data_IF_179541076967
#
_entry.id   IF_179541076967
#
_cell.length_a   1.000
_cell.length_b   1.000
_cell.length_c   1.000
_cell.angle_alpha   90.00
_cell.angle_beta   90.00
_cell.angle_gamma   90.00
#
_symmetry.space_group_name_H-M   'P 1'
#
loop_
_entity.id
_entity.type
_entity.pdbx_description
1 polymer ?
#
# COMPACT_ATOMS: atom_id res chain seq x y z
N UNK A 1 14.99 5.21 20.05
CA UNK A 1 14.91 4.54 21.23
C UNK A 1 14.66 4.46 22.63
N UNK A 2 13.45 3.95 22.74
CA UNK A 2 12.75 4.17 24.25
C UNK A 2 12.37 2.60 24.97
N UNK A 3 13.02 1.53 24.76
CA UNK A 3 13.91 0.29 25.93
C UNK A 3 14.34 0.41 26.96
N UNK A 4 14.37 0.47 28.30
CA UNK A 4 15.50 0.86 29.02
C UNK A 4 16.24 -0.49 29.48
N UNK A 5 17.46 -0.06 29.35
CA UNK A 5 18.72 -1.20 29.60
C UNK A 5 17.92 -2.36 30.54
N UNK A 6 17.71 -2.17 31.41
CA UNK A 6 16.69 -3.04 32.47
C UNK A 6 15.53 -3.76 31.95
N UNK A 7 14.50 -3.42 30.84
CA UNK A 7 13.82 -3.98 30.50
C UNK A 7 14.38 -5.06 29.50
N UNK A 8 15.07 -4.31 28.63
CA UNK A 8 15.99 -5.24 27.56
C UNK A 8 16.60 -6.40 28.15
N UNK A 9 17.00 -6.46 29.34
CA UNK A 9 17.33 -7.33 30.44
C UNK A 9 16.48 -8.76 30.31
N UNK A 10 15.02 -8.07 31.08
CA UNK A 10 14.31 -8.94 31.58
C UNK A 10 13.32 -9.69 30.53
N UNK A 11 13.36 -8.90 29.33
CA UNK A 11 13.04 -9.29 28.03
C UNK A 11 13.30 -10.61 27.54
N UNK A 12 14.71 -10.44 27.52
CA UNK A 12 15.87 -11.64 26.51
C UNK A 12 15.64 -12.78 27.21
N UNK A 13 15.24 -12.96 28.80
CA UNK A 13 15.02 -14.02 29.40
C UNK A 13 14.04 -14.42 28.95
N UNK A 14 12.63 -13.78 29.76
CA UNK A 14 11.46 -14.20 29.31
C UNK A 14 11.41 -14.91 27.83
N UNK A 15 11.81 -14.30 26.86
CA UNK A 15 11.75 -14.14 25.12
C UNK A 15 12.34 -15.21 25.09
N UNK A 16 13.75 -16.05 25.81
CA UNK A 16 14.52 -16.72 25.14
C UNK A 16 13.84 -18.17 25.39
N UNK A 17 13.42 -18.32 27.03
CA UNK A 17 12.36 -19.41 27.08
C UNK A 17 11.52 -19.56 26.32
N UNK A 18 10.88 -18.82 25.38
CA UNK A 18 9.70 -18.93 24.55
C UNK A 18 10.49 -19.10 22.99
N UNK A 19 11.57 -18.17 22.94
CA UNK A 19 11.75 -19.27 21.24
C UNK A 19 12.84 -20.52 21.47
N UNK A 20 12.90 -20.81 22.59
CA UNK A 20 13.53 -22.38 22.50
C UNK A 20 12.03 -23.38 22.36
N UNK A 21 10.90 -22.85 23.16
CA UNK A 21 9.82 -23.74 22.88
C UNK A 21 9.21 -23.62 21.09
N UNK A 22 9.35 -23.19 20.84
CA UNK A 22 8.47 -22.01 18.95
C UNK A 22 9.85 -22.83 18.51
N UNK A 23 11.09 -22.82 18.55
CA UNK A 23 12.25 -23.67 18.28
C UNK A 23 12.24 -25.19 18.13
N UNK A 24 11.79 -26.04 18.77
CA UNK A 24 11.64 -27.10 18.83
C UNK A 24 9.94 -27.68 18.31
N UNK A 25 8.90 -26.51 18.11
CA UNK A 25 7.58 -26.80 17.34
C UNK A 25 7.85 -27.38 16.09
N UNK A 26 8.69 -26.11 15.55
CA UNK A 26 9.22 -25.87 14.22
C UNK A 26 10.58 -26.89 14.00
N UNK A 27 11.09 -27.35 14.59
CA UNK A 27 11.70 -28.55 14.01
C UNK A 27 11.24 -29.79 14.35
N UNK A 28 9.89 -30.27 14.64
CA UNK A 28 8.92 -31.01 14.81
C UNK A 28 7.87 -30.72 13.81
N UNK A 29 7.81 -29.39 12.94
CA UNK A 29 7.05 -29.04 11.95
C UNK A 29 8.11 -29.49 10.51
N UNK A 30 9.00 -29.67 10.46
CA UNK A 30 10.18 -29.63 9.45
C UNK A 30 10.74 -30.92 9.22
N UNK A 31 10.04 -31.63 9.99
CA UNK A 31 11.30 -33.05 10.21
C UNK A 31 12.21 -33.29 10.37
N UNK A 32 13.06 -31.92 11.43
CA UNK A 32 14.53 -31.55 11.36
C UNK A 32 15.20 -31.19 9.98
N UNK A 33 14.62 -30.95 8.83
CA UNK A 33 15.00 -30.48 7.48
C UNK A 33 15.22 -29.19 7.78
N UNK A 34 14.88 -28.04 8.52
CA UNK A 34 15.36 -26.48 8.44
C UNK A 34 15.76 -26.52 9.78
N UNK A 35 17.35 -25.61 9.01
CA UNK A 35 18.10 -25.22 10.39
C UNK A 35 17.79 -24.01 10.78
N UNK A 36 16.90 -24.15 11.89
CA UNK A 36 16.38 -22.82 12.38
C UNK A 36 17.57 -21.83 13.60
N UNK A 37 17.45 -20.82 13.28
CA UNK A 37 18.39 -20.09 13.98
C UNK A 37 17.55 -18.83 14.26
N UNK A 38 16.70 -18.65 15.23
CA UNK A 38 15.95 -17.58 15.29
C UNK A 38 16.83 -16.57 16.00
N UNK A 39 17.06 -15.50 15.52
CA UNK A 39 18.33 -14.35 16.24
C UNK A 39 17.12 -13.93 17.26
N UNK A 40 16.92 -13.57 18.43
CA UNK A 40 16.10 -13.06 19.77
C UNK A 40 16.69 -11.40 19.31
N UNK A 41 18.16 -11.19 19.36
CA UNK A 41 18.31 -9.74 19.32
C UNK A 41 17.10 -9.11 17.83
N UNK A 42 17.19 -10.37 16.90
CA UNK A 42 16.30 -9.63 15.57
C UNK A 42 14.83 -9.44 15.99
N UNK A 43 14.92 -10.25 17.05
CA UNK A 43 13.33 -10.09 17.77
C UNK A 43 12.96 -8.85 18.56
N UNK A 44 13.78 -8.57 19.42
CA UNK A 44 13.73 -7.44 20.12
C UNK A 44 14.10 -6.42 19.54
N UNK A 45 14.67 -6.41 18.17
CA UNK A 45 14.82 -5.12 17.24
C UNK A 45 13.44 -4.64 16.63
N UNK A 46 13.05 -5.79 16.17
CA UNK A 46 12.10 -5.66 14.95
C UNK A 46 10.87 -4.82 15.21
N UNK A 47 10.58 -4.49 16.36
CA UNK A 47 10.09 -2.94 16.92
C UNK A 47 10.60 -1.48 16.49
N UNK A 48 11.89 -1.76 16.49
CA UNK A 48 12.91 -0.41 16.11
C UNK A 48 12.97 -0.44 14.46
N UNK A 49 12.76 -1.11 13.36
CA UNK A 49 12.33 -0.81 12.29
C UNK A 49 11.40 -0.94 11.87
N UNK A 50 10.16 -1.67 12.29
CA UNK A 50 8.92 -1.63 11.38
C UNK A 50 8.38 0.06 11.33
N UNK A 51 8.72 1.04 10.32
CA UNK A 51 7.92 1.95 10.33
C UNK A 51 6.63 2.23 10.94
N UNK A 52 5.88 1.40 10.89
CA UNK A 52 4.38 1.38 11.46
C UNK A 52 3.75 1.86 13.07
N UNK A 53 5.48 1.37 13.70
CA UNK A 53 5.49 1.77 15.14
C UNK A 53 5.44 3.36 15.56
N UNK A 54 4.09 3.55 16.06
CA UNK A 54 4.28 5.27 16.23
C UNK A 54 3.06 5.09 15.02
N UNK A 55 2.62 4.81 14.35
CA UNK A 55 1.52 5.16 13.44
C UNK A 55 0.77 5.96 13.90
N UNK A 56 -0.06 7.09 13.75
CA UNK A 56 -0.68 7.64 14.07
C UNK A 56 -2.16 7.78 13.34
N UNK A 57 -3.72 7.65 13.89
CA UNK A 57 -5.00 7.67 13.72
C UNK A 57 -5.95 8.06 14.77
N UNK A 58 -6.87 8.70 14.90
CA UNK A 58 -7.92 8.95 16.03
C UNK A 58 -8.54 7.62 16.35
N UNK A 59 -8.88 6.95 15.76
CA UNK A 59 -9.32 5.12 15.76
C UNK A 59 -8.42 4.07 15.59
N UNK A 60 -7.34 4.20 14.87
CA UNK A 60 -5.93 3.52 15.42
C UNK A 60 -4.92 3.62 14.69
N UNK A 61 -3.76 3.15 15.54
CA UNK A 61 -2.94 3.66 15.00
C UNK A 61 -2.41 2.73 13.48
N UNK A 62 -2.63 1.60 13.91
CA UNK A 62 -2.35 0.30 12.89
C UNK A 62 -3.56 -0.59 13.00
N UNK A 63 -3.62 -1.05 11.53
CA UNK A 63 -4.43 -2.12 11.30
C UNK A 63 -3.87 -2.88 10.45
N UNK A 64 -3.89 -4.45 10.64
CA UNK A 64 -3.39 -5.51 10.22
C UNK A 64 -3.56 -6.38 10.45
N UNK A 65 -3.70 -7.50 8.65
CA UNK A 65 -4.37 -8.87 8.77
C UNK A 65 -5.87 -9.18 8.18
N UNK A 66 -6.91 -10.08 9.09
CA UNK A 66 -7.88 -10.32 8.72
C UNK A 66 -8.53 -9.28 9.71
N UNK A 67 -9.13 -7.74 9.80
CA UNK A 67 -9.04 -6.83 10.66
C UNK A 67 -10.75 -6.88 10.00
N UNK A 68 -11.49 -6.29 10.37
CA UNK A 68 -12.99 -5.76 9.77
C UNK A 68 -13.05 -4.25 11.08
N UNK A 69 -13.37 -2.98 10.08
CA UNK A 69 -13.93 -1.67 11.18
C UNK A 69 -15.13 -1.41 10.32
N UNK A 70 -16.10 -1.75 11.04
CA UNK A 70 -17.93 -1.34 10.03
C UNK A 70 -18.24 -0.33 11.17
N UNK A 71 -18.85 0.83 10.60
CA UNK A 71 -19.52 1.83 11.09
C UNK A 71 -19.23 2.50 11.83
N UNK A 72 -18.05 3.33 12.19
CA UNK A 72 -17.30 3.77 12.95
C UNK A 72 -17.68 5.75 12.87
N UNK A 73 -17.37 6.16 13.32
CA UNK A 73 -17.19 7.62 13.70
C UNK A 73 -16.20 8.23 14.44
N UNK A 74 -15.19 8.81 14.12
CA UNK A 74 -14.25 10.13 15.32
C UNK A 74 -14.64 11.21 14.52
N UNK A 75 -14.89 11.79 15.82
CA UNK A 75 -15.24 13.75 15.43
C UNK A 75 -14.46 14.36 16.02
N UNK A 76 -14.59 15.62 15.55
CA UNK A 76 -13.65 16.82 15.66
C UNK A 76 -11.95 16.26 16.18
N UNK A 77 -11.47 15.75 15.43
CA UNK A 77 -9.93 14.86 15.03
C UNK A 77 -9.18 16.14 15.27
N UNK A 78 -8.47 15.61 15.95
CA UNK A 78 -6.69 16.48 15.90
C UNK A 78 -5.66 15.60 15.92
N UNK A 79 -5.18 14.61 15.16
CA UNK A 79 -4.41 14.00 15.46
C UNK A 79 -2.94 14.27 14.88
N UNK A 80 -1.90 14.40 15.92
CA UNK A 80 0.00 14.44 15.07
C UNK A 80 0.31 13.26 15.57
N UNK A 81 1.77 13.24 14.97
CA UNK A 81 2.68 11.83 15.54
C UNK A 81 4.26 12.53 14.55
N UNK A 82 4.79 12.26 16.01
CA UNK A 82 6.07 12.37 16.06
C UNK A 82 7.06 11.47 14.74
N UNK A 83 6.34 10.06 14.42
CA UNK A 83 6.45 9.61 13.76
C UNK A 83 6.13 9.19 12.30
N UNK A 84 6.44 8.28 11.28
CA UNK A 84 6.01 8.71 9.74
C UNK A 84 4.56 8.59 9.02
N UNK A 85 3.50 7.99 9.76
CA UNK A 85 2.55 8.00 9.19
C UNK A 85 1.28 8.28 10.10
N UNK A 86 0.31 9.70 9.90
CA UNK A 86 -0.56 9.89 10.35
C UNK A 86 -1.86 9.64 9.41
N UNK A 87 -2.76 9.41 10.24
CA UNK A 87 -3.87 9.35 9.38
C UNK A 87 -5.22 9.96 9.92
N UNK A 88 -6.02 10.88 9.97
CA UNK A 88 -7.45 11.54 10.70
C UNK A 88 -8.38 10.35 10.85
N UNK A 89 -8.28 9.03 10.41
CA UNK A 89 -8.81 7.57 11.04
C UNK A 89 -7.92 6.86 11.33
N UNK A 90 -7.38 6.42 11.03
CA UNK A 90 -6.11 5.56 10.97
C UNK A 90 -5.02 5.81 10.37
N UNK A 91 -3.75 5.35 11.36
CA UNK A 91 -2.18 5.69 10.62
C UNK A 91 -1.62 5.00 9.52
N UNK A 92 -1.99 3.81 10.02
CA UNK A 92 -1.85 2.24 9.16
C UNK A 92 -2.15 1.31 8.65
N UNK A 93 -2.96 0.59 7.72
CA UNK A 93 -3.47 -0.04 7.08
C UNK A 93 -2.83 -1.42 6.82
N UNK A 94 -2.59 -2.77 6.74
CA UNK A 94 -1.68 -3.66 5.95
C UNK A 94 -2.20 -4.78 5.81
N UNK A 95 -2.49 -5.65 4.67
CA UNK A 95 -3.26 -6.96 4.76
C UNK A 95 -1.81 -8.20 4.73
N UNK A 96 -2.46 -9.01 5.24
CA UNK A 96 -1.27 -9.99 5.07
C UNK A 96 -1.77 -11.52 4.57
N UNK A 97 -0.36 -12.14 3.89
CA UNK A 97 -0.51 -13.50 3.17
C UNK A 97 -0.99 -14.50 4.25
N UNK A 98 -1.80 -15.30 3.62
CA UNK A 98 -2.59 -16.61 4.47
C UNK A 98 -1.48 -17.71 3.80
N UNK A 99 -1.46 -18.55 5.01
CA UNK A 99 -0.62 -20.01 4.71
C UNK A 99 -1.49 -21.34 4.99
N UNK A 100 -1.29 -22.78 4.15
CA UNK A 100 -1.80 -23.82 4.44
C UNK A 100 -1.31 -23.78 5.99
N UNK A 101 -1.91 -24.15 7.01
CA UNK A 101 -1.65 -24.83 8.09
C UNK A 101 -1.79 -26.11 8.38
N UNK A 102 -0.72 -27.26 8.73
CA UNK A 102 -1.17 -28.39 9.07
C UNK A 102 -1.82 -28.26 10.40
N UNK A 103 -2.96 -28.53 10.68
CA UNK A 103 -4.02 -28.23 11.67
C UNK A 103 -4.06 -28.93 12.77
N UNK A 104 -3.44 -29.37 13.57
CA UNK A 104 -2.90 -30.22 14.77
C UNK A 104 -1.86 -29.22 15.13
N UNK A 105 -0.74 -28.78 14.72
CA UNK A 105 0.08 -27.71 15.79
C UNK A 105 0.38 -26.21 15.64
N UNK A 106 -1.11 -25.39 14.91
CA UNK A 106 -1.00 -24.39 15.03
C UNK A 106 -1.90 -24.01 16.34
N UNK A 107 -2.52 -24.76 16.88
CA UNK A 107 -2.92 -24.43 18.60
C UNK A 107 -1.17 -23.87 18.97
N UNK A 108 -0.08 -24.99 19.02
CA UNK A 108 1.07 -24.60 20.04
C UNK A 108 1.74 -23.63 19.65
N UNK A 109 1.59 -23.43 18.25
CA UNK A 109 2.24 -22.23 17.40
C UNK A 109 1.99 -20.78 17.91
N UNK A 110 0.59 -20.92 17.99
CA UNK A 110 -0.36 -19.70 17.82
C UNK A 110 -0.30 -19.16 19.33
N UNK A 111 -0.33 -20.24 20.80
CA UNK A 111 -0.05 -20.11 22.35
C UNK A 111 1.38 -19.39 22.66
N UNK A 112 2.30 -19.89 22.04
CA UNK A 112 3.55 -19.77 21.68
C UNK A 112 3.70 -18.25 21.32
N UNK A 113 3.53 -17.86 20.28
CA UNK A 113 3.38 -16.30 19.26
C UNK A 113 2.79 -15.40 20.11
N UNK A 114 1.48 -15.66 20.75
CA UNK A 114 0.36 -14.98 21.78
C UNK A 114 1.20 -14.84 22.65
N UNK A 115 1.93 -15.38 23.34
CA UNK A 115 2.84 -14.91 24.63
C UNK A 115 3.98 -14.37 24.28
N UNK A 116 4.70 -14.47 23.36
CA UNK A 116 5.46 -13.49 22.53
C UNK A 116 5.16 -12.24 22.67
N UNK A 117 4.18 -11.90 21.77
CA UNK A 117 3.64 -11.11 21.55
C UNK A 117 2.93 -10.01 23.49
N UNK A 118 2.47 -10.96 24.62
CA UNK A 118 2.22 -10.74 25.58
C UNK A 118 3.65 -9.85 26.26
N UNK A 119 4.50 -10.34 26.06
CA UNK A 119 6.04 -9.75 26.34
C UNK A 119 6.57 -8.48 26.12
N UNK A 120 6.60 -8.35 24.33
CA UNK A 120 7.10 -7.37 23.72
C UNK A 120 5.79 -6.10 23.15
N UNK A 121 6.10 -5.27 24.02
CA UNK A 121 4.99 -4.31 23.59
C UNK A 121 5.46 -3.56 22.76
N UNK A 122 4.43 -3.51 21.67
CA UNK A 122 3.92 -2.87 20.65
C UNK A 122 4.14 -3.69 19.14
N UNK A 123 4.86 -4.91 19.56
CA UNK A 123 5.22 -6.38 18.50
C UNK A 123 3.64 -6.97 18.05
N UNK A 124 3.16 -6.25 16.86
CA UNK A 124 2.25 -7.20 16.03
C UNK A 124 2.22 -8.69 15.45
N UNK A 125 0.84 -9.43 15.68
CA UNK A 125 1.41 -10.85 14.95
C UNK A 125 1.88 -11.05 13.82
N UNK A 126 1.50 -9.74 13.15
CA UNK A 126 1.93 -9.66 11.86
C UNK A 126 3.58 -9.66 11.67
N UNK A 127 3.99 -8.83 12.45
CA UNK A 127 5.64 -8.54 12.94
C UNK A 127 6.37 -9.90 13.17
N UNK A 128 5.36 -10.54 13.94
CA UNK A 128 5.87 -12.04 14.32
C UNK A 128 6.03 -12.87 13.14
N UNK A 129 4.77 -13.32 12.80
CA UNK A 129 5.04 -13.37 11.63
C UNK A 129 5.92 -13.42 10.63
N UNK A 130 6.34 -12.44 10.11
CA UNK A 130 7.31 -11.81 9.23
C UNK A 130 8.24 -12.02 9.60
N UNK A 131 9.09 -11.96 10.89
CA UNK A 131 9.93 -12.51 11.73
C UNK A 131 10.14 -14.00 11.50
N UNK A 132 9.53 -14.70 11.54
CA UNK A 132 9.29 -16.05 11.29
C UNK A 132 9.88 -16.42 9.98
N UNK A 133 9.34 -15.82 8.98
CA UNK A 133 9.17 -16.10 8.14
C UNK A 133 10.78 -15.70 7.06
N UNK A 134 11.21 -14.70 7.40
CA UNK A 134 12.04 -14.24 6.98
C UNK A 134 13.85 -15.02 7.97
N UNK A 135 13.47 -15.52 8.93
CA UNK A 135 14.73 -15.41 9.75
C UNK A 135 14.80 -17.08 9.53
N UNK A 136 13.97 -18.26 9.31
CA UNK A 136 13.87 -19.02 10.32
C UNK A 136 13.35 -20.45 9.06
N UNK A 137 11.54 -19.99 8.52
CA UNK A 137 11.27 -21.04 7.76
C UNK A 137 11.60 -21.01 5.98
N UNK A 138 12.26 -19.83 5.54
CA UNK A 138 12.57 -19.10 4.42
C UNK A 138 11.16 -19.24 3.39
N UNK A 139 10.60 -18.11 3.53
CA UNK A 139 9.32 -18.24 2.94
C UNK A 139 9.29 -18.61 1.52
N UNK A 140 10.55 -19.34 0.46
CA UNK A 140 10.53 -20.78 -0.58
C UNK A 140 10.09 -21.64 -0.21
N UNK A 141 9.55 -21.89 0.98
CA UNK A 141 8.28 -23.20 1.79
C UNK A 141 7.09 -23.39 1.79
N UNK A 142 6.68 -21.96 1.58
CA UNK A 142 5.25 -22.27 2.21
C UNK A 142 4.48 -21.60 1.06
N UNK A 143 3.27 -22.63 1.05
CA UNK A 143 2.50 -22.34 -0.29
C UNK A 143 1.33 -21.24 0.36
N UNK A 144 1.27 -19.85 -0.02
CA UNK A 144 0.42 -19.08 0.19
C UNK A 144 -1.11 -19.58 -0.50
N UNK A 145 -2.09 -19.63 0.41
CA UNK A 145 -3.14 -19.91 0.19
C UNK A 145 -4.50 -18.97 -0.05
N UNK A 146 -3.85 -17.58 0.03
CA UNK A 146 -4.61 -15.94 0.25
C UNK A 146 -4.46 -15.26 0.44
N UNK A 147 -4.84 -14.04 0.37
CA UNK A 147 -4.81 -12.96 1.32
C UNK A 147 -5.55 -12.32 2.01
N UNK A 148 -4.86 -12.04 3.17
CA UNK A 148 -6.30 -11.24 4.35
C UNK A 148 -6.00 -9.55 3.68
N UNK A 149 -7.33 -9.43 3.60
CA UNK A 149 -7.64 -7.71 3.05
C UNK A 149 -8.12 -7.26 4.49
N UNK A 150 -7.38 -6.39 5.48
CA UNK A 150 -7.80 -5.58 5.93
C UNK A 150 -9.06 -4.63 5.68
N UNK A 151 -10.65 -4.49 6.26
CA UNK A 151 -11.89 -3.75 5.30
C UNK A 151 -11.98 -2.98 6.09
N UNK A 152 -12.46 -1.95 5.87
CA UNK A 152 -12.69 -0.34 6.71
C UNK A 152 -13.88 -0.24 6.21
N UNK A 153 -15.41 -0.37 6.24
CA UNK A 153 -16.50 0.06 5.76
C UNK A 153 -17.35 1.15 6.52
N UNK A 154 -17.87 1.88 5.73
CA UNK A 154 -19.25 3.07 6.25
C UNK A 154 -18.55 3.61 7.82
N UNK A 155 -17.31 4.46 7.75
CA UNK A 155 -16.32 4.79 8.32
C UNK A 155 -16.10 6.18 8.44
N UNK A 156 -16.43 6.83 9.30
CA UNK A 156 -16.21 8.36 8.73
C UNK A 156 -15.37 9.23 9.94
N UNK A 157 -14.31 10.24 9.49
CA UNK A 157 -13.88 11.04 10.13
C UNK A 157 -15.07 12.40 9.88
N UNK A 158 -15.42 12.75 11.28
CA UNK A 158 -16.94 13.77 11.46
C UNK A 158 -16.13 15.13 11.37
N UNK A 159 -15.31 15.90 11.29
CA UNK A 159 -14.80 17.08 11.66
C UNK A 159 -13.45 17.02 12.19
N UNK A 160 -12.59 17.70 11.59
CA UNK A 160 -11.41 18.53 12.12
C UNK A 160 -11.65 19.66 12.94
N UNK A 161 -10.64 19.46 13.75
CA UNK A 161 -10.84 20.97 14.97
C UNK A 161 -9.88 22.09 14.13
N UNK A 162 -10.41 23.42 14.10
CA UNK A 162 -9.69 24.32 14.15
C UNK A 162 -7.93 24.25 13.47
N UNK A 163 -7.68 25.10 12.38
CA UNK A 163 -6.89 24.77 12.19
C UNK A 163 -5.42 23.10 12.49
N UNK A 164 -6.09 22.47 12.25
CA UNK A 164 -5.58 21.08 11.97
C UNK A 164 -4.31 20.73 11.18
N UNK A 165 -3.29 20.65 10.97
CA UNK A 165 -2.30 20.15 10.32
C UNK A 165 -2.38 18.20 10.55
N UNK A 166 -2.30 17.57 9.83
CA UNK A 166 -2.40 16.02 9.42
C UNK A 166 -1.18 16.09 9.07
N UNK A 167 0.13 15.29 9.75
CA UNK A 167 1.03 14.95 9.38
C UNK A 167 2.16 16.31 9.80
N UNK A 168 3.33 16.45 9.03
CA UNK A 168 4.21 17.31 9.34
C UNK A 168 5.37 17.14 8.00
N UNK A 169 6.16 17.90 7.83
CA UNK A 169 7.24 18.02 6.69
C UNK A 169 8.59 16.77 7.12
N UNK A 170 8.54 15.73 8.13
CA UNK A 170 9.85 15.45 8.57
C UNK A 170 8.85 13.70 8.42
N UNK A 171 7.12 13.74 8.43
CA UNK A 171 6.62 12.72 8.28
C UNK A 171 6.66 12.32 6.46
N UNK A 172 6.72 11.21 6.04
CA UNK A 172 6.84 10.56 5.09
C UNK A 172 5.42 10.38 4.50
N UNK A 173 4.52 9.86 5.32
CA UNK A 173 3.47 9.35 5.15
C UNK A 173 2.07 10.45 5.56
N UNK A 174 1.10 10.92 4.81
CA UNK A 174 -0.04 12.07 5.73
C UNK A 174 -1.65 11.84 5.12
N UNK A 175 -2.37 11.48 5.33
CA UNK A 175 -3.72 11.38 4.83
C UNK A 175 -4.90 12.01 5.32
N UNK A 176 -5.85 12.39 5.00
CA UNK A 176 -7.15 13.09 5.80
C UNK A 176 -8.32 11.73 6.62
N UNK A 177 -8.22 10.90 6.13
CA UNK A 177 -8.86 9.31 6.35
C UNK A 177 -7.74 8.74 6.89
N UNK A 178 -6.67 7.51 5.93
CA UNK A 178 -5.92 6.68 6.28
C UNK A 178 -4.67 7.68 6.19
N UNK A 179 -3.04 7.34 6.59
CA UNK A 179 -2.02 7.73 6.53
C UNK A 179 -0.94 6.57 5.13
N UNK A 180 -1.46 5.64 5.44
CA UNK A 180 -1.03 4.43 4.44
C UNK A 180 -1.97 2.92 4.54
N UNK A 181 -1.93 3.17 2.89
CA UNK A 181 -3.05 1.55 2.62
C UNK A 181 -2.43 0.68 1.81
N UNK A 182 -2.17 -0.54 2.95
CA UNK A 182 -1.35 -1.32 1.83
C UNK A 182 -1.98 -2.40 1.36
N UNK A 183 -2.48 -3.45 0.80
CA UNK A 183 -3.52 -4.23 0.17
C UNK A 183 -4.46 -4.56 1.00
N UNK A 184 -5.35 -3.48 1.63
CA UNK A 184 -6.60 -3.59 2.43
C UNK A 184 -7.57 -2.65 1.27
N UNK A 185 -9.04 -2.54 1.66
CA UNK A 185 -10.42 -2.19 1.31
C UNK A 185 -11.03 -1.23 2.37
N UNK A 186 -10.92 0.06 1.90
CA UNK A 186 -11.67 1.25 2.00
C UNK A 186 -12.97 1.19 1.31
N UNK A 187 -14.26 1.09 1.86
CA UNK A 187 -15.52 1.47 1.35
C UNK A 187 -16.23 2.03 2.20
N UNK A 188 -17.22 3.02 1.34
CA UNK A 188 -18.00 3.56 1.51
C UNK A 188 -17.77 4.84 2.91
N UNK A 189 -16.70 4.90 2.72
CA UNK A 189 -15.99 5.74 4.05
C UNK A 189 -16.01 7.34 3.58
N UNK A 190 -15.65 8.18 4.49
CA UNK A 190 -15.83 9.58 4.54
C UNK A 190 -14.97 10.79 5.66
N UNK A 191 -14.58 11.52 5.02
CA UNK A 191 -14.28 12.25 5.66
C UNK A 191 -14.88 13.79 5.20
N UNK A 192 -15.69 14.45 6.50
CA UNK A 192 -16.22 15.40 6.17
C UNK A 192 -16.24 16.31 7.29
N UNK A 193 -15.77 17.40 6.91
CA UNK A 193 -15.74 18.83 7.88
C UNK A 193 -16.06 20.14 7.49
N UNK A 194 -16.38 21.22 8.40
CA UNK A 194 -16.83 22.42 7.86
C UNK A 194 -15.82 23.36 7.94
N UNK A 195 -14.27 22.72 8.91
CA UNK A 195 -13.29 23.50 9.34
C UNK A 195 -12.55 23.18 7.80
N UNK A 196 -11.75 24.41 7.58
CA UNK A 196 -10.42 23.40 6.47
C UNK A 196 -9.44 23.03 7.18
N UNK A 197 -8.72 22.10 6.49
CA UNK A 197 -7.89 21.15 7.48
C UNK A 197 -6.45 21.21 6.45
N UNK A 198 -5.04 20.76 6.96
CA UNK A 198 -3.70 20.88 6.02
C UNK A 198 -3.17 19.27 6.12
N UNK A 199 -3.63 19.07 4.80
CA UNK A 199 -2.57 17.44 5.26
C UNK A 199 -0.46 17.49 4.96
N UNK A 200 -0.13 17.57 5.18
CA UNK A 200 1.74 17.68 4.91
C UNK A 200 2.22 16.69 5.40
N UNK A 201 2.98 16.39 4.17
CA UNK A 201 4.13 14.91 4.25
C UNK A 201 5.36 15.21 3.67
N UNK A 202 6.30 14.64 4.00
CA UNK A 202 7.64 14.82 3.14
C UNK A 202 7.38 14.45 1.90
N UNK A 203 7.26 12.82 1.70
CA UNK A 203 6.79 12.07 0.45
C UNK A 203 5.32 12.09 -0.53
N UNK A 204 4.42 11.52 0.67
CA UNK A 204 3.02 11.38 0.13
C UNK A 204 2.00 11.87 1.02
N UNK A 205 1.57 12.87 0.41
CA UNK A 205 0.32 13.65 1.37
C UNK A 205 -1.13 13.90 0.68
N UNK A 206 -2.13 13.27 1.15
CA UNK A 206 -3.09 13.38 0.73
C UNK A 206 -4.60 13.68 1.00
N UNK A 207 -5.38 14.27 0.34
CA UNK A 207 -6.35 14.34 1.03
C UNK A 207 -7.14 13.50 2.32
N UNK A 208 -7.22 12.67 1.00
CA UNK A 208 -8.13 11.06 1.84
C UNK A 208 -6.87 10.10 1.87
N UNK A 209 -5.98 9.77 1.59
CA UNK A 209 -5.14 8.71 1.38
C UNK A 209 -3.57 9.39 1.53
N UNK A 210 -3.02 9.02 2.23
CA UNK A 210 -1.12 9.51 2.28
C UNK A 210 -0.52 8.36 1.24
N UNK A 211 -0.58 7.57 0.91
CA UNK A 211 -0.40 6.09 0.05
C UNK A 211 -0.94 4.84 0.32
N UNK A 212 -1.97 4.92 -1.35
CA UNK A 212 -2.03 3.59 -1.52
C UNK A 212 -1.65 3.04 -2.32
N UNK A 213 -1.34 1.51 -2.11
CA UNK A 213 -0.40 0.48 -2.59
C UNK A 213 -1.18 -1.03 -2.65
N UNK A 214 -0.83 -2.07 -3.46
CA UNK A 214 -0.38 -3.27 -2.92
C UNK A 214 0.40 -3.37 -1.97
N UNK A 215 -0.03 -4.96 -1.34
CA UNK A 215 0.60 -5.46 -0.26
C UNK A 215 1.56 -6.61 -1.23
N UNK A 216 2.54 -7.19 -0.51
CA UNK A 216 3.46 -8.04 -0.85
C UNK A 216 2.49 -9.62 -0.30
N UNK A 217 2.72 -10.41 -1.45
CA UNK A 217 2.62 -11.60 -1.06
C UNK A 217 4.07 -12.63 -1.18
N UNK A 218 4.17 -12.70 0.36
CA UNK A 218 5.28 -14.04 0.59
C UNK A 218 5.10 -15.53 0.20
N UNK A 219 6.09 -16.05 -0.46
CA UNK A 219 5.59 -17.60 -0.48
C UNK A 219 6.51 -18.33 -1.73
N UNK A 220 6.38 -19.53 -1.91
CA UNK A 220 6.19 -20.45 -3.28
C UNK A 220 4.97 -19.84 -3.97
N UNK A 221 5.35 -18.97 -4.98
CA UNK A 221 4.09 -19.09 -6.00
C UNK A 221 4.14 -20.20 -7.12
N UNK A 222 5.15 -20.79 -7.56
CA UNK A 222 5.42 -21.83 -8.35
C UNK A 222 4.16 -23.01 -8.08
N UNK A 223 3.80 -23.35 -7.27
CA UNK A 223 2.94 -24.40 -6.77
C UNK A 223 1.49 -24.15 -7.15
N UNK A 224 1.49 -22.10 -7.46
CA UNK A 224 -0.34 -22.51 -7.12
C UNK A 224 -1.03 -22.84 -8.48
N UNK A 225 -2.21 -23.27 -8.57
CA UNK A 225 -2.92 -22.90 -9.68
C UNK A 225 -3.50 -21.76 -9.82
N UNK A 226 -4.71 -21.37 -10.72
CA UNK A 226 -5.82 -20.46 -11.40
C UNK A 226 -6.50 -20.20 -9.92
N UNK A 227 -7.06 -21.40 -9.50
CA UNK A 227 -8.12 -20.91 -8.09
C UNK A 227 -7.22 -20.02 -7.02
N UNK A 228 -5.96 -20.55 -7.11
CA UNK A 228 -5.35 -19.87 -6.01
C UNK A 228 -4.67 -18.49 -6.10
N UNK A 229 -4.07 -18.24 -7.53
CA UNK A 229 -4.02 -17.03 -7.74
C UNK A 229 -5.24 -15.97 -8.00
N UNK A 230 -6.79 -16.19 -8.39
CA UNK A 230 -7.92 -15.81 -7.76
C UNK A 230 -8.14 -15.57 -6.24
N UNK A 231 -7.41 -16.35 -5.45
CA UNK A 231 -7.34 -16.03 -3.79
C UNK A 231 -6.60 -15.17 -3.69
N UNK A 232 -5.49 -14.33 -4.06
CA UNK A 232 -4.32 -13.18 -3.84
C UNK A 232 -5.11 -12.06 -4.44
N UNK A 233 -5.42 -11.65 -3.70
CA UNK A 233 -5.96 -10.03 -3.96
C UNK A 233 -4.86 -8.87 -3.29
N UNK A 234 -4.06 -8.90 -3.05
CA UNK A 234 -2.89 -7.84 -3.04
C UNK A 234 -3.27 -6.30 -3.12
N UNK A 235 -3.99 -5.74 -4.33
CA UNK A 235 -3.90 -4.98 -4.60
C UNK A 235 -4.95 -3.83 -3.28
N UNK A 236 -4.73 -2.71 -3.04
CA UNK A 236 -5.33 -1.47 -2.57
C UNK A 236 -6.90 -1.39 -3.51
N UNK A 237 -7.97 -1.43 -2.35
CA UNK A 237 -9.42 -0.35 -2.97
C UNK A 237 -9.96 0.83 -2.21
N UNK A 238 -10.25 1.52 -2.84
CA UNK A 238 -10.67 2.56 -2.19
C UNK A 238 -11.62 2.89 -3.27
N UNK A 239 -13.18 2.58 -2.61
CA UNK A 239 -14.57 2.64 -3.21
C UNK A 239 -15.42 2.98 -2.77
N UNK A 240 -16.24 3.58 -3.52
CA UNK A 240 -17.64 4.79 -2.71
C UNK A 240 -17.36 5.62 -1.94
N UNK A 241 -15.95 6.18 -1.47
CA UNK A 241 -15.64 6.72 -0.54
C UNK A 241 -14.97 8.80 -0.73
N UNK A 242 -15.56 9.24 0.07
CA UNK A 242 -15.88 10.55 0.19
C UNK A 242 -14.69 11.80 1.13
N UNK A 243 -14.64 12.72 0.40
CA UNK A 243 -13.60 14.21 1.15
C UNK A 243 -14.40 15.63 0.77
N UNK A 244 -15.69 15.54 1.91
CA UNK A 244 -16.43 16.72 1.84
C UNK A 244 -15.67 18.11 2.78
N UNK A 245 -15.32 18.57 2.39
CA UNK A 245 -15.12 19.91 2.86
C UNK A 245 -16.12 21.50 2.78
N UNK A 246 -16.92 21.45 3.54
CA UNK A 246 -18.36 22.48 3.59
C UNK A 246 -18.16 23.68 3.97
N UNK A 247 -18.60 24.93 3.00
CA UNK A 247 -18.64 26.07 3.48
C UNK A 247 -17.22 26.79 2.98
N UNK A 248 -16.94 27.83 4.05
CA UNK A 248 -15.54 28.68 3.19
C UNK A 248 -13.76 27.81 4.01
N UNK A 249 -14.25 26.60 4.48
CA UNK A 249 -13.30 25.55 4.37
C UNK A 249 -12.09 25.16 3.51
N UNK A 250 -11.35 25.47 3.06
CA UNK A 250 -10.06 24.89 2.35
C UNK A 250 -9.08 23.70 2.74
N UNK A 251 -9.24 22.53 2.07
CA UNK A 251 -8.44 21.76 1.76
C UNK A 251 -7.27 21.78 1.48
N UNK A 252 -5.81 21.60 2.02
CA UNK A 252 -4.28 22.18 1.27
C UNK A 252 -3.39 20.81 1.68
N UNK A 253 -3.61 20.29 0.54
CA UNK A 253 -2.18 19.28 0.54
C UNK A 253 -0.91 19.50 0.02
N UNK A 254 0.40 19.27 0.83
CA UNK A 254 1.30 19.63 0.71
C UNK A 254 2.65 18.66 0.92
N UNK A 255 3.12 18.17 0.07
CA UNK A 255 4.32 17.42 0.13
C UNK A 255 5.41 17.85 -0.36
N UNK A 256 6.82 17.92 -0.12
CA UNK A 256 7.84 17.77 -1.06
C UNK A 256 7.82 16.95 -2.16
N UNK A 257 7.37 15.68 -2.77
CA UNK A 257 7.69 15.14 -3.53
C UNK A 257 6.07 14.79 -4.33
N UNK A 258 4.95 14.00 -3.25
CA UNK A 258 3.95 13.24 -4.11
C UNK A 258 2.80 13.88 -3.56
N UNK A 259 1.75 15.10 -3.73
CA UNK A 259 0.62 15.26 -3.49
C UNK A 259 -0.72 15.30 -4.10
N UNK A 260 -1.88 14.96 -3.87
CA UNK A 260 -2.94 14.32 -4.13
C UNK A 260 -4.11 15.32 -3.50
N UNK A 261 -5.35 15.96 -4.27
CA UNK A 261 -6.11 16.31 -3.25
C UNK A 261 -7.16 14.44 -2.88
N UNK A 262 -7.17 13.73 -3.45
CA UNK A 262 -7.42 12.45 -2.19
C UNK A 262 -6.27 11.65 -1.61
N UNK A 263 -5.77 11.54 -2.68
CA UNK A 263 -4.17 9.97 -2.47
C UNK A 263 -3.08 10.92 -2.83
N UNK A 264 -2.08 10.67 -1.99
CA UNK A 264 -1.22 11.68 -2.62
C UNK A 264 0.33 10.46 -3.22
N UNK A 265 0.25 9.57 -3.44
CA UNK A 265 0.35 8.49 -4.40
C UNK A 265 -0.54 6.97 -4.52
N UNK A 266 -0.52 6.32 -5.71
CA UNK A 266 -0.91 5.16 -5.55
C UNK A 266 -0.17 4.30 -6.48
N UNK A 267 0.31 2.69 -6.03
CA UNK A 267 0.89 1.80 -7.06
C UNK A 267 0.11 0.21 -6.88
N UNK A 268 -0.39 0.41 -7.72
CA UNK A 268 -1.42 -1.04 -7.82
C UNK A 268 -2.22 -1.08 -6.89
N UNK A 269 -3.38 -0.02 -7.31
CA UNK A 269 -4.27 0.55 -6.28
C UNK A 269 -5.26 0.75 -7.00
N UNK A 270 -6.62 0.85 -6.59
CA UNK A 270 -7.67 0.97 -7.39
C UNK A 270 -8.79 2.31 -6.54
N UNK A 271 -9.17 3.09 -7.09
CA UNK A 271 -10.24 4.28 -6.49
C UNK A 271 -11.32 4.15 -7.47
N UNK A 272 -12.40 3.57 -7.01
CA UNK A 272 -13.49 3.42 -7.56
C UNK A 272 -14.74 4.49 -6.96
N UNK A 273 -15.34 4.87 -7.71
CA UNK A 273 -16.33 5.86 -7.65
C UNK A 273 -16.17 7.04 -6.32
N UNK A 274 -14.84 7.34 -5.89
CA UNK A 274 -14.49 8.37 -5.37
C UNK A 274 -14.85 9.48 -5.52
N UNK A 275 -15.06 10.40 -4.12
CA UNK A 275 -15.48 11.51 -4.49
C UNK A 275 -14.60 13.15 -3.67
N UNK A 276 -14.82 14.11 -4.37
CA UNK A 276 -13.82 15.35 -3.27
C UNK A 276 -14.83 16.31 -3.50
N UNK A 277 -15.58 16.95 -2.49
CA UNK A 277 -16.37 17.85 -2.58
C UNK A 277 -15.54 18.98 -1.87
N UNK A 278 -15.28 19.94 -2.42
CA UNK A 278 -14.52 20.95 -1.55
C UNK A 278 -13.66 22.02 -2.30
N UNK A 279 -13.43 23.25 -1.85
CA UNK A 279 -12.21 24.03 -2.25
C UNK A 279 -10.65 23.37 -1.77
N UNK A 280 -10.23 23.05 -2.36
CA UNK A 280 -8.40 22.49 -2.40
C UNK A 280 -7.95 22.96 -2.90
N UNK A 281 -6.03 22.96 -2.30
CA UNK A 281 -5.11 23.64 -2.95
C UNK A 281 -3.81 22.26 -2.93
N UNK A 282 -3.59 21.83 -4.04
CA UNK A 282 -2.44 20.88 -4.24
C UNK A 282 -1.41 21.40 -4.19
N UNK A 283 -0.23 20.95 -4.01
CA UNK A 283 1.09 21.66 -3.99
C UNK A 283 2.56 20.88 -3.44
N UNK A 284 2.98 20.79 -4.53
CA UNK A 284 4.71 20.09 -4.28
C UNK A 284 5.97 21.19 -4.56
N UNK A 285 6.81 21.12 -3.53
CA UNK A 285 8.20 21.62 -3.99
C UNK A 285 8.69 20.93 -4.88
N UNK A 286 8.73 19.93 -5.10
CA UNK A 286 9.31 18.98 -6.17
C UNK A 286 8.39 18.44 -7.50
N UNK A 287 8.12 17.83 -8.19
CA UNK A 287 7.22 17.44 -9.35
C UNK A 287 6.32 17.21 -9.46
N UNK A 288 5.01 16.08 -8.31
CA UNK A 288 4.36 15.39 -8.35
C UNK A 288 2.87 15.37 -7.96
N UNK A 289 1.91 16.80 -8.64
CA UNK A 289 0.93 17.14 -8.00
C UNK A 289 -0.34 16.85 -8.72
N UNK A 290 -1.22 16.59 -8.06
CA UNK A 290 -2.49 16.07 -9.17
C UNK A 290 -3.76 16.39 -8.05
N UNK A 291 -4.96 16.99 -8.77
CA UNK A 291 -6.08 17.06 -8.02
C UNK A 291 -7.04 16.20 -7.51
N UNK A 292 -6.48 15.04 -8.09
CA UNK A 292 -7.39 14.28 -7.35
C UNK A 292 -5.99 12.92 -6.79
N UNK A 293 -4.62 12.44 -7.29
CA UNK A 293 -3.57 11.79 -7.23
C UNK A 293 -1.88 12.49 -7.66
N UNK A 294 -1.32 12.75 -7.14
CA UNK A 294 0.45 13.38 -7.26
C UNK A 294 0.83 12.45 -8.32
N UNK A 295 0.75 11.02 -8.09
CA UNK A 295 1.65 10.03 -8.64
C UNK A 295 0.77 8.87 -8.94
N UNK A 296 0.32 7.91 -10.12
CA UNK A 296 -0.29 6.82 -10.26
C UNK A 296 0.79 5.83 -11.17
N UNK A 297 1.36 4.73 -10.56
CA UNK A 297 1.84 3.83 -11.00
C UNK A 297 1.17 2.17 -11.31
N UNK A 298 2.17 1.43 -12.37
CA UNK A 298 2.07 0.24 -11.22
C UNK A 298 2.78 -0.01 -10.04
N UNK A 299 2.57 -1.06 -9.39
CA UNK A 299 2.84 -1.41 -8.36
C UNK A 299 4.62 -1.07 -7.34
N UNK A 300 4.56 -0.96 -6.40
CA UNK A 300 5.20 -0.20 -5.10
C UNK A 300 6.58 -0.51 -5.54
N UNK A 301 7.15 -1.66 -5.50
CA UNK A 301 8.26 -1.88 -5.72
C UNK A 301 9.06 -2.19 -7.53
N UNK A 302 8.31 -1.73 -8.14
CA UNK A 302 8.86 -0.99 -9.44
C UNK A 302 9.21 0.55 -9.25
N UNK A 303 8.36 1.36 -9.41
CA UNK A 303 8.25 2.84 -9.29
C UNK A 303 8.51 3.66 -7.93
N UNK A 304 7.56 3.32 -7.17
CA UNK A 304 7.76 4.42 -5.52
C UNK A 304 8.72 3.70 -4.31
N UNK A 305 8.69 2.41 -4.68
CA UNK A 305 9.41 1.40 -3.33
C UNK A 305 10.74 1.05 -3.52
N UNK A 306 11.80 2.26 -4.17
CA UNK A 306 13.30 2.00 -3.87
C UNK A 306 13.91 1.45 -2.72
N UNK A 307 13.79 1.31 -1.78
CA UNK A 307 14.29 1.08 -0.03
C UNK A 307 13.70 -0.45 -0.31
N UNK A 308 12.79 -0.78 -0.66
CA UNK A 308 11.81 -2.55 -0.74
C UNK A 308 12.94 -3.21 -1.77
N UNK A 309 13.21 -2.55 -2.94
CA UNK A 309 14.35 -2.76 -3.62
C UNK A 309 15.77 -4.06 -3.21
N UNK A 310 15.91 -4.09 -1.86
CA UNK A 310 16.46 -5.04 -0.94
C UNK A 310 15.91 -6.37 -0.88
N UNK A 311 14.56 -6.31 -0.70
CA UNK A 311 13.96 -7.89 -0.83
C UNK A 311 14.34 -8.80 -1.54
N UNK A 312 15.18 -9.38 -1.54
CA UNK A 312 15.68 -10.39 -2.65
C UNK A 312 14.57 -11.36 -2.77
N UNK A 313 13.68 -11.77 -2.30
CA UNK A 313 12.01 -12.30 -2.57
C UNK A 313 11.45 -12.21 -3.52
N UNK A 314 11.04 -10.38 -3.31
CA UNK A 314 10.00 -9.99 -4.52
C UNK A 314 10.68 -10.05 -5.82
N UNK A 315 11.69 -9.45 -6.13
CA UNK A 315 12.97 -9.60 -6.94
C UNK A 315 13.24 -11.16 -7.32
N UNK A 316 13.38 -11.83 -7.07
CA UNK A 316 13.35 -13.24 -7.33
C UNK A 316 11.94 -13.43 -7.85
N UNK A 317 11.17 -13.45 -7.48
CA UNK A 317 9.69 -13.94 -7.61
C UNK A 317 9.33 -13.32 -9.04
N UNK A 318 9.70 -12.18 -9.33
CA UNK A 318 9.76 -10.92 -10.10
C UNK A 318 10.10 -11.52 -11.59
N UNK A 319 11.99 -12.11 -11.61
CA UNK A 319 12.59 -12.79 -12.56
C UNK A 319 12.05 -13.95 -12.66
N UNK A 320 11.03 -14.90 -12.10
CA UNK A 320 10.57 -15.80 -12.17
C UNK A 320 8.92 -16.29 -13.04
N UNK A 321 8.70 -14.98 -12.84
CA UNK A 321 7.34 -14.52 -13.10
C UNK A 321 7.51 -14.03 -14.52
N UNK A 322 8.52 -13.26 -14.81
CA UNK A 322 9.56 -12.97 -16.58
C UNK A 322 9.99 -14.08 -17.28
N UNK A 323 10.39 -14.81 -16.49
CA UNK A 323 10.79 -16.34 -17.10
C UNK A 323 9.92 -17.31 -17.82
N UNK A 324 8.41 -17.76 -17.23
CA UNK A 324 7.64 -18.18 -17.21
C UNK A 324 7.06 -17.12 -18.68
N UNK A 325 6.86 -16.05 -18.19
CA UNK A 325 6.10 -15.56 -19.70
C UNK A 325 7.14 -15.40 -20.98
N UNK A 326 8.40 -15.30 -20.73
CA UNK A 326 9.11 -15.66 -21.95
C UNK A 326 9.39 -17.23 -22.40
N UNK A 327 8.98 -18.09 -21.54
CA UNK A 327 8.97 -19.28 -22.15
C UNK A 327 7.30 -19.90 -22.82
N UNK A 328 6.66 -19.16 -22.48
CA UNK A 328 5.77 -19.06 -23.56
C UNK A 328 4.42 -20.60 -22.83
N UNK A 329 4.53 -20.33 -21.58
CA UNK A 329 3.84 -20.82 -20.74
C UNK A 329 2.12 -19.46 -21.04
N UNK A 330 2.11 -19.49 -22.01
CA UNK A 330 0.43 -18.45 -21.82
C UNK A 330 -0.67 -18.37 -21.06
N UNK A 331 -0.78 -19.49 -20.25
CA UNK A 331 -1.68 -19.05 -18.68
C UNK A 331 -1.23 -19.00 -17.45
N UNK A 332 -1.26 -18.27 -17.02
CA UNK A 332 -0.41 -17.91 -15.37
C UNK A 332 0.67 -17.36 -15.57
N UNK A 333 1.21 -16.30 -16.48
CA UNK A 333 2.05 -15.20 -16.22
C UNK A 333 1.91 -14.51 -15.83
N UNK A 334 0.74 -13.43 -16.54
CA UNK A 334 -0.06 -12.52 -16.35
C UNK A 334 -0.31 -12.00 -15.06
N UNK A 335 -1.10 -12.92 -14.17
CA UNK A 335 -1.84 -13.18 -13.32
C UNK A 335 -0.41 -13.03 -12.05
N UNK A 336 0.75 -14.03 -12.11
CA UNK A 336 1.95 -13.58 -11.42
C UNK A 336 2.38 -12.61 -11.36
N UNK A 337 2.32 -11.94 -12.47
CA UNK A 337 3.10 -10.75 -12.99
C UNK A 337 1.78 -9.51 -11.91
N UNK A 338 0.73 -9.86 -11.83
CA UNK A 338 -0.35 -8.89 -10.96
C UNK A 338 0.00 -8.48 -9.60
N UNK A 339 0.40 -10.43 -9.03
CA UNK A 339 0.25 -10.71 -7.90
C UNK A 339 1.81 -10.07 -7.39
N UNK A 340 2.91 -9.89 -8.07
CA UNK A 340 3.93 -9.24 -7.86
C UNK A 340 3.71 -8.01 -7.28
N UNK A 341 2.72 -7.34 -7.92
CA UNK A 341 2.88 -5.61 -8.30
C UNK A 341 3.25 -5.17 -9.72
N UNK A 342 3.31 -6.27 -10.86
CA UNK A 342 3.22 -5.69 -11.71
C UNK A 342 1.46 -5.09 -12.75
N UNK A 343 1.00 -4.65 -12.30
CA UNK A 343 -0.56 -3.85 -12.13
C UNK A 343 -0.66 -2.48 -12.27
N UNK A 344 -1.05 -1.71 -13.51
CA UNK A 344 -1.67 -0.48 -12.48
C UNK A 344 -2.68 0.02 -12.07
N UNK A 345 -2.05 1.38 -11.53
CA UNK A 345 -3.10 1.96 -10.64
C UNK A 345 -4.48 1.88 -11.61
N UNK A 346 -5.45 2.24 -11.38
CA UNK A 346 -7.30 2.33 -12.13
C UNK A 346 -7.70 3.28 -11.38
N UNK A 347 -8.37 4.56 -11.52
CA UNK A 347 -8.95 5.16 -11.25
C UNK A 347 -10.29 6.11 -12.13
N UNK A 348 -11.47 5.09 -11.66
CA UNK A 348 -12.64 5.20 -12.29
C UNK A 348 -13.98 5.43 -11.80
N UNK A 349 -14.64 6.31 -12.40
CA UNK A 349 -15.65 6.94 -11.79
C UNK A 349 -15.75 8.00 -10.72
N UNK A 350 -14.49 8.69 -11.11
CA UNK A 350 -13.97 9.77 -9.87
C UNK A 350 -15.02 10.72 -9.80
N UNK A 351 -15.06 11.95 -9.15
CA UNK A 351 -15.86 12.77 -8.88
C UNK A 351 -14.92 13.86 -8.35
N UNK A 352 -14.93 14.94 -9.30
CA UNK A 352 -14.13 16.23 -8.18
C UNK A 352 -15.11 17.71 -8.64
N UNK A 353 -15.42 17.86 -7.51
CA UNK A 353 -16.34 19.45 -7.44
C UNK A 353 -16.20 20.23 -6.39
N UNK A 354 -16.09 21.38 -6.82
CA UNK A 354 -16.00 22.27 -5.81
C UNK A 354 -14.28 23.57 -6.85
N UNK A 355 -13.88 23.49 -6.03
CA UNK A 355 -12.83 24.64 -6.55
C UNK A 355 -11.20 23.58 -6.26
N UNK A 356 -10.58 23.21 -7.26
CA UNK A 356 -9.34 23.25 -7.19
C UNK A 356 -7.88 23.75 -8.33
N UNK A 357 -7.08 24.19 -7.50
CA UNK A 357 -5.79 24.67 -7.88
C UNK A 357 -4.72 23.89 -7.56
N UNK A 358 -4.04 23.04 -8.65
CA UNK A 358 -2.75 22.15 -8.27
C UNK A 358 -1.50 22.63 -8.69
N UNK A 359 -0.15 22.84 -7.86
CA UNK A 359 0.57 23.56 -8.29
C UNK A 359 2.20 22.84 -7.71
N UNK A 360 2.68 21.93 -9.30
CA UNK A 360 4.28 21.23 -8.90
C UNK A 360 5.38 22.53 -9.04
N UNK A 361 6.28 22.28 -7.88
CA UNK A 361 7.45 22.95 -8.64
C UNK A 361 8.41 22.38 -9.79
N UNK A 362 8.23 21.17 -9.51
CA UNK A 362 8.84 20.48 -10.94
C UNK A 362 7.94 20.11 -11.66
N UNK A 363 8.41 19.07 -12.46
CA UNK A 363 7.42 18.47 -14.12
C UNK A 363 5.99 18.52 -14.06
N UNK A 364 5.75 17.61 -13.04
CA UNK A 364 4.43 16.83 -13.18
C UNK A 364 2.86 17.44 -12.29
N UNK A 365 2.37 18.49 -13.29
CA UNK A 365 1.01 18.89 -11.96
C UNK A 365 -0.68 18.58 -12.98
N UNK A 366 -1.07 18.12 -12.64
CA UNK A 366 -2.49 17.57 -13.17
C UNK A 366 -3.27 17.64 -12.74
N UNK A 367 -4.62 18.14 -13.35
CA UNK A 367 -6.16 18.24 -12.34
C UNK A 367 -6.64 17.16 -12.10
N UNK A 368 -6.59 15.79 -12.36
CA UNK A 368 -6.48 14.58 -11.90
C UNK A 368 -5.29 14.22 -11.52
N UNK A 369 -4.21 13.63 -12.56
CA UNK A 369 -2.88 12.72 -12.07
C UNK A 369 -1.41 13.58 -12.39
N UNK A 370 -1.02 13.84 -11.22
CA UNK A 370 0.18 14.90 -11.69
C UNK A 370 1.21 14.02 -13.11
N UNK A 371 1.52 12.73 -12.36
CA UNK A 371 2.01 11.88 -13.27
C UNK A 371 1.30 10.67 -13.29
N UNK A 372 1.18 9.85 -14.52
CA UNK A 372 0.69 8.69 -14.61
C UNK A 372 1.45 7.33 -15.12
N UNK A 373 2.06 6.34 -14.78
CA UNK A 373 2.71 5.45 -15.32
C UNK A 373 1.71 3.89 -15.51
N UNK A 374 1.72 3.52 -16.73
CA UNK A 374 0.48 2.38 -16.98
C UNK A 374 -0.71 2.68 -16.34
N UNK A 375 -1.10 3.85 -15.81
CA UNK A 375 -2.29 3.96 -15.21
C UNK A 375 -3.56 4.17 -16.12
N UNK A 376 -4.83 3.71 -15.59
CA UNK A 376 -5.81 3.54 -16.45
C UNK A 376 -6.62 4.63 -15.64
N UNK A 377 -7.36 5.66 -16.63
CA UNK A 377 -8.49 6.29 -15.82
C UNK A 377 -9.79 6.16 -17.26
N UNK A 378 -11.08 6.02 -16.02
CA UNK A 378 -12.27 5.65 -16.88
C UNK A 378 -13.01 5.85 -16.52
N UNK A 379 -14.28 5.76 -16.43
CA UNK A 379 -16.13 5.72 -15.84
C UNK A 379 -15.43 4.18 -15.11
N UNK A 380 -16.51 3.79 -14.33
CA UNK A 380 -17.22 2.56 -13.37
C UNK A 380 -18.18 1.71 -14.60
N UNK A 381 -17.65 1.78 -15.58
CA UNK A 381 -18.57 0.27 -16.51
C UNK A 381 -18.44 -0.53 -15.67
N UNK A 382 -19.32 -1.69 -16.04
CA UNK A 382 -19.08 -3.01 -15.84
C UNK A 382 -17.34 -3.67 -16.59
N UNK A 383 -17.57 -3.38 -18.00
CA UNK A 383 -16.77 -3.68 -18.55
C UNK A 383 -15.18 -3.03 -18.09
N UNK A 384 -15.21 -2.08 -17.65
CA UNK A 384 -13.66 -2.00 -17.15
C UNK A 384 -13.81 -2.64 -15.62
N UNK A 385 -15.03 -2.15 -14.74
CA UNK A 385 -14.88 -2.97 -13.35
C UNK A 385 -14.23 -4.31 -13.49
N UNK A 386 -14.89 -5.31 -14.73
CA UNK A 386 -14.71 -6.82 -14.96
C UNK A 386 -12.89 -7.24 -14.76
N UNK A 387 -12.33 -5.99 -15.37
CA UNK A 387 -10.57 -6.53 -15.46
C UNK A 387 -9.64 -6.16 -14.08
N UNK A 388 -10.61 -5.86 -12.96
CA UNK A 388 -10.15 -5.38 -11.81
C UNK A 388 -10.38 -6.81 -11.37
N UNK A 389 -8.60 -6.63 -10.11
CA UNK A 389 -9.14 -7.93 -9.28
C UNK A 389 -10.01 -8.40 -8.38
N UNK A 390 -10.78 -7.38 -7.54
CA UNK A 390 -11.93 -7.48 -7.15
C UNK A 390 -12.64 -7.95 -7.68
N UNK A 391 -13.37 -7.82 -9.23
CA UNK A 391 -14.67 -8.52 -9.66
C UNK A 391 -14.28 -9.09 -11.16
N UNK A 392 -13.06 -9.20 -11.24
CA UNK A 392 -12.48 -10.57 -11.90
C UNK A 392 -13.29 -11.89 -11.25
N UNK A 393 -12.43 -11.99 -10.19
CA UNK A 393 -12.21 -13.24 -9.87
C UNK A 393 -13.40 -13.96 -8.73
N UNK A 394 -13.19 -15.09 -8.43
CA UNK A 394 -13.88 -15.73 -7.83
C UNK A 394 -14.88 -14.83 -6.40
N UNK A 395 -15.95 -15.13 -6.16
CA UNK A 395 -16.87 -14.39 -5.20
C UNK A 395 -16.86 -12.70 -5.74
N UNK A 396 -17.27 -12.39 -6.76
CA UNK A 396 -16.75 -11.21 -7.17
C UNK A 396 -17.79 -9.81 -6.18
N UNK A 397 -17.13 -8.62 -6.26
CA UNK A 397 -17.66 -7.77 -5.73
C UNK A 397 -19.09 -7.17 -5.93
N UNK A 398 -20.12 -6.95 -5.57
CA UNK A 398 -21.10 -6.00 -5.85
C UNK A 398 -20.58 -5.08 -7.08
N UNK A 399 -21.45 -4.76 -7.88
CA UNK A 399 -21.02 -3.82 -8.84
C UNK A 399 -21.14 -2.39 -8.34
N UNK A 400 -20.79 -1.50 -8.42
CA UNK A 400 -20.70 -0.19 -7.75
C UNK A 400 -21.94 0.87 -8.86
N UNK A 401 -22.23 1.80 -8.51
CA UNK A 401 -23.19 2.61 -9.55
C UNK A 401 -22.18 3.22 -10.76
N UNK A 402 -22.38 3.05 -12.02
CA UNK A 402 -21.75 3.12 -13.46
C UNK A 402 -21.77 4.90 -13.02
N UNK A 403 -20.62 5.71 -13.48
CA UNK A 403 -20.46 6.41 -13.51
C UNK A 403 -19.23 7.16 -14.38
N UNK A 404 -19.36 8.16 -14.81
CA UNK A 404 -17.80 9.06 -15.68
C UNK A 404 -17.08 9.58 -14.44
N UNK A 405 -15.68 9.88 -14.54
CA UNK A 405 -14.46 10.26 -14.50
C UNK A 405 -15.19 11.90 -14.66
N UNK A 406 -15.11 13.02 -14.06
CA UNK A 406 -15.42 14.54 -13.93
C UNK A 406 -14.53 15.04 -13.03
N UNK A 407 -14.64 16.32 -13.83
CA UNK A 407 -13.81 17.42 -12.84
C UNK A 407 -14.66 18.55 -12.91
N UNK A 408 -14.70 19.32 -12.33
CA UNK A 408 -15.88 20.67 -12.34
C UNK A 408 -15.39 21.37 -11.02
N UNK A 409 -14.88 22.19 -11.72
CA UNK A 409 -14.28 23.58 -11.01
C UNK A 409 -12.64 23.52 -10.57
N UNK A 410 -12.01 22.79 -11.85
CA UNK A 410 -10.62 23.09 -11.82
C UNK A 410 -10.06 24.66 -12.31
N UNK A 411 -9.68 25.66 -11.33
CA UNK A 411 -9.40 26.87 -11.63
C UNK A 411 -7.91 27.35 -12.34
N UNK A 412 -6.84 25.88 -11.79
CA UNK A 412 -5.69 26.01 -12.23
C UNK A 412 -4.90 25.10 -12.19
N UNK A 413 -4.17 24.80 -13.43
CA UNK A 413 -3.03 23.37 -13.18
C UNK A 413 -1.52 24.23 -13.54
N UNK A 414 -0.95 24.05 -12.80
CA UNK A 414 1.13 25.19 -12.87
C UNK A 414 1.82 23.92 -12.68
N UNK A 415 2.78 23.60 -13.75
CA UNK A 415 4.34 23.22 -13.20
C UNK A 415 4.99 23.58 -13.36
N UNK A 416 6.15 23.99 -12.33
CA UNK A 416 7.15 24.36 -12.48
C UNK A 416 8.08 24.29 -13.63
N UNK A 417 8.28 23.34 -14.11
CA UNK A 417 8.98 22.31 -14.90
C UNK A 417 7.92 22.11 -16.34
N UNK A 418 8.28 21.30 -16.54
CA UNK A 418 7.35 20.72 -18.30
C UNK A 418 6.36 20.13 -18.37
N UNK A 419 5.22 19.79 -17.61
CA UNK A 419 4.13 19.10 -17.81
C UNK A 419 2.80 19.74 -16.53
N UNK A 420 1.91 20.44 -17.46
CA UNK A 420 0.68 20.87 -16.86
C UNK A 420 -0.14 20.52 -18.19
N UNK A 421 -1.42 19.54 -16.96
CA UNK A 421 -2.82 19.24 -18.13
C UNK A 421 -3.75 19.23 -16.85
N UNK A 422 -4.67 19.67 -17.64
CA UNK A 422 -6.31 19.85 -17.25
C UNK A 422 -6.58 18.08 -16.10
N UNK A 423 -6.49 16.74 -17.41
CA UNK A 423 -6.41 15.88 -16.36
C UNK A 423 -5.68 15.46 -16.36
N UNK A 424 -3.61 15.24 -16.86
CA UNK A 424 -2.66 14.87 -16.45
C UNK A 424 -1.91 15.57 -17.04
N UNK A 425 -0.58 15.84 -16.23
CA UNK A 425 0.57 16.14 -16.48
C UNK A 425 1.66 15.21 -17.40
N UNK A 426 1.31 14.13 -16.97
CA UNK A 426 1.94 12.91 -18.15
C UNK A 426 1.54 11.59 -17.86
N UNK A 427 1.46 11.17 -18.90
CA UNK A 427 0.57 9.85 -19.04
C UNK A 427 1.84 8.87 -20.01
N UNK A 428 2.34 8.16 -19.40
CA UNK A 428 2.84 7.14 -20.10
C UNK A 428 2.94 5.99 -19.72
N UNK A 429 3.22 5.00 -20.83
CA UNK A 429 3.25 3.42 -20.81
C UNK A 429 4.02 2.95 -19.77
N UNK A 430 3.98 1.85 -18.80
CA UNK A 430 4.81 1.46 -18.16
C UNK A 430 6.42 1.35 -18.67
N UNK A 431 6.81 1.81 -18.22
CA UNK A 431 8.37 2.07 -18.17
C UNK A 431 8.93 0.56 -18.19
N UNK A 432 9.15 -0.65 -18.95
CA UNK A 432 10.17 -1.79 -19.24
C UNK A 432 11.37 -1.58 -18.80
N UNK A 433 12.16 -0.60 -18.69
CA UNK A 433 13.49 -0.09 -17.85
C UNK A 433 13.17 -0.64 -16.62
N UNK A 434 12.07 0.10 -15.65
CA UNK A 434 11.53 -0.28 -14.44
C UNK A 434 10.75 -1.76 -14.06
N UNK A 435 10.54 -2.47 -15.25
CA UNK A 435 10.69 -3.83 -14.61
C UNK A 435 11.92 -4.80 -14.93
N UNK A 436 12.54 -4.14 -15.91
CA UNK A 436 13.90 -4.61 -16.10
C UNK A 436 15.46 -4.51 -15.11
N UNK A 437 15.18 -3.11 -14.33
CA UNK A 437 15.99 -3.01 -13.44
C UNK A 437 15.42 -3.75 -12.11
N UNK A 438 14.24 -3.43 -11.86
CA UNK A 438 13.74 -4.59 -10.98
C UNK A 438 14.42 -6.02 -10.45
N UNK A 439 14.39 -6.64 -12.27
CA UNK A 439 14.74 -8.36 -12.20
C UNK A 439 16.35 -8.27 -12.05
N UNK A 440 16.98 -7.33 -12.87
CA UNK A 440 18.11 -7.16 -13.03
C UNK A 440 18.78 -5.99 -13.00
N UNK A 441 19.66 -6.24 -11.60
CA UNK A 441 21.07 -5.34 -11.55
C UNK A 441 22.17 -5.26 -12.91
N UNK A 442 21.80 -4.44 -13.74
CA UNK A 442 22.02 -4.64 -14.59
C UNK A 442 23.67 -4.55 -14.87
N UNK A 443 24.00 -5.69 -14.29
CA UNK A 443 25.69 -6.36 -14.70
C UNK A 443 25.71 -7.68 -15.27
N UNK A 444 24.90 -8.41 -15.42
CA UNK A 444 25.42 -9.74 -15.95
C UNK A 444 25.06 -9.58 -17.70
N UNK A 445 25.98 -9.14 -18.49
CA UNK A 445 25.73 -8.29 -19.50
C UNK A 445 25.86 -10.14 -20.38
N UNK A 446 25.71 -10.83 -20.69
CA UNK A 446 25.60 -12.47 -20.98
C UNK A 446 24.03 -12.67 -20.92
N UNK A 447 23.09 -11.92 -20.50
CA UNK A 447 21.79 -12.28 -20.85
C UNK A 447 21.31 -11.08 -22.27
N UNK A 448 22.01 -9.73 -21.87
CA UNK A 448 21.84 -9.08 -22.43
C UNK A 448 22.14 -9.04 -24.44
N UNK A 449 23.42 -10.08 -24.55
CA UNK A 449 24.02 -10.70 -25.70
C UNK A 449 22.84 -11.35 -26.43
N UNK A 450 21.67 -12.19 -25.68
CA UNK A 450 20.51 -12.71 -26.50
C UNK A 450 19.28 -11.94 -27.06
N UNK A 451 19.41 -10.30 -26.57
CA UNK A 451 18.51 -9.59 -27.30
C UNK A 451 18.85 -8.89 -28.52
N UNK A 452 20.43 -8.74 -28.85
CA UNK A 452 20.58 -9.04 -30.74
C UNK A 452 20.17 -9.38 -31.54
N UNK A 453 19.13 -10.20 -31.14
CA UNK A 453 18.16 -10.80 -32.01
C UNK A 453 16.72 -10.72 -32.13
N UNK A 454 16.32 -9.68 -31.87
CA UNK A 454 14.73 -9.03 -32.24
C UNK A 454 15.02 -8.64 -33.58
N UNK A 455 14.34 -9.07 -34.48
CA UNK A 455 14.15 -8.57 -36.26
C UNK A 455 14.41 -6.83 -35.58
N UNK A 456 14.27 -6.09 -36.97
CA UNK A 456 13.91 -4.41 -36.69
C UNK A 456 12.72 -4.71 -36.93
N UNK A 457 11.63 -4.12 -36.14
CA UNK A 457 10.40 -3.78 -36.12
C UNK A 457 10.37 -3.20 -37.49
N UNK A 458 9.57 -3.70 -38.41
CA UNK A 458 8.74 -3.03 -39.89
C UNK A 458 7.45 -2.91 -39.37
#
# INVERSE_FOLDING_TARGET
SYIPPTLLGTLTSAVGGLLDLLLKALKLLTFGQVNLDLNLQGLLTLHKDNPSNLATGAFAGRIYGDAKVSDCEVADVSVSSVSRMTGGFVGYVEGATRYDAVSGIVGTLTNVLSKILGVIPFLGLGDLVNWLLSGTLGLNALIPVGYYNPVISNSSVNGFKKNVVIGNKNNPQAGGFVGAQIGAIIENSSVTSTNGFTVRATQYAGGFAGISRNGNVGGLLNSLGIDLLSALRPQSLIENSNLTVDGDGKVTVSATDYAGGFSGAMANAYAVNNTISATAAVSTDKSHAGGFTGFASVGWGLELGTDDATNASLLKQLTKAVAKLLSGSGSGAGELLSIVGVNPSVILGTQMKGSFTVKAGGDYAGGLVGEGSGTVIGDSSQDHLQNLTFWKYNNPRGLPQQRSTAINGLESVSAGGSYAGGIAGNLQPTTVAGLLNSVVKIGDIATLKKFDQFAPFT
#
